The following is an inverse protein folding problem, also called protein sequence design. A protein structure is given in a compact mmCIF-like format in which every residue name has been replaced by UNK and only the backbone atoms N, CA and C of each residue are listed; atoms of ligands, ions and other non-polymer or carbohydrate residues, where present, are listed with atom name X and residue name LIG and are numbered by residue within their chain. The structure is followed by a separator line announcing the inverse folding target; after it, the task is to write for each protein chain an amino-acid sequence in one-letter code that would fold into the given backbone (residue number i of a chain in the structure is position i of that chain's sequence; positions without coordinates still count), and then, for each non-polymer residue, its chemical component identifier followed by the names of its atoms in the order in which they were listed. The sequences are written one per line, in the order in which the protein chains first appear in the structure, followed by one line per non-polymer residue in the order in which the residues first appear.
data_IF_024319583927
#
_entry.id   IF_024319583927
#
_cell.length_a   1.000
_cell.length_b   1.000
_cell.length_c   1.000
_cell.angle_alpha   90.00
_cell.angle_beta   90.00
_cell.angle_gamma   90.00
#
_symmetry.space_group_name_H-M   'P 1'
#
loop_
_entity.id
_entity.type
_entity.pdbx_description
1 polymer ?
#
# COMPACT_ATOMS: atom_id res chain seq x y z
N UNK A 1 3.41 -8.88 8.74
CA UNK A 1 3.81 -7.95 8.41
C UNK A 1 2.94 -6.79 9.42
N UNK A 2 3.17 -6.30 10.80
CA UNK A 2 2.10 -5.30 11.53
C UNK A 2 1.45 -3.87 11.03
N UNK A 3 2.91 -3.21 10.49
CA UNK A 3 3.22 -1.61 10.15
C UNK A 3 3.86 -1.56 9.24
N UNK A 4 3.67 -0.08 8.72
CA UNK A 4 4.52 0.31 7.43
C UNK A 4 4.69 1.79 8.01
N UNK A 5 5.83 2.17 7.25
CA UNK A 5 5.73 3.63 7.97
C UNK A 5 5.63 4.65 6.56
N UNK A 6 5.01 5.13 6.54
CA UNK A 6 4.39 6.52 4.88
C UNK A 6 4.16 7.53 5.12
N UNK A 7 5.44 8.45 5.05
CA UNK A 7 6.08 9.95 5.40
C UNK A 7 5.93 10.05 6.50
N UNK A 8 6.48 9.36 7.47
CA UNK A 8 6.92 9.29 8.67
C UNK A 8 5.72 9.21 9.84
N UNK A 9 4.39 8.29 9.04
CA UNK A 9 3.41 8.33 9.80
C UNK A 9 3.61 6.58 9.61
N UNK A 10 3.47 5.86 11.20
CA UNK A 10 2.89 4.32 11.08
C UNK A 10 1.81 3.92 11.22
N UNK A 11 0.98 3.13 10.03
CA UNK A 11 0.02 2.92 9.33
C UNK A 11 0.15 1.55 10.14
N UNK A 12 -0.73 0.90 10.86
CA UNK A 12 -1.06 -0.18 11.10
C UNK A 12 -1.43 -1.10 9.80
N UNK A 13 -0.92 -2.54 9.93
CA UNK A 13 -1.87 -2.97 8.74
C UNK A 13 -2.25 -4.39 9.22
N UNK A 14 -3.71 -4.52 8.81
CA UNK A 14 -4.52 -5.37 9.53
C UNK A 14 -4.90 -6.41 8.40
N UNK A 15 -4.98 -7.62 9.06
CA UNK A 15 -5.48 -8.66 8.00
C UNK A 15 -7.06 -8.99 8.42
N UNK A 16 -8.13 -8.73 7.26
CA UNK A 16 -9.08 -9.36 7.64
C UNK A 16 -9.95 -10.41 6.82
N UNK A 17 -10.65 -10.80 7.14
CA UNK A 17 -11.42 -12.19 6.68
C UNK A 17 -12.52 -11.53 5.59
N UNK A 18 -12.78 -10.26 5.89
CA UNK A 18 -14.40 -9.66 4.99
C UNK A 18 -13.54 -7.89 4.87
N UNK A 19 -13.67 -7.07 3.62
CA UNK A 19 -13.67 -6.13 3.31
C UNK A 19 -14.69 -5.61 2.55
N UNK A 20 -15.22 -4.58 2.40
CA UNK A 20 -16.10 -3.77 1.67
C UNK A 20 -15.72 -2.39 1.28
N UNK A 21 -16.18 -2.08 0.25
CA UNK A 21 -16.42 -0.72 -0.24
C UNK A 21 -16.68 -0.04 -1.13
N UNK A 22 -17.92 0.75 -1.03
CA UNK A 22 -18.65 1.39 -1.62
C UNK A 22 -19.49 0.12 -2.24
N UNK A 23 -19.97 -0.72 -1.40
CA UNK A 23 -21.32 -2.06 -0.94
C UNK A 23 -20.40 -3.25 -2.59
N UNK A 24 -18.82 -2.97 -2.63
CA UNK A 24 -18.45 -3.99 -3.20
C UNK A 24 -17.26 -4.58 -2.31
N UNK A 25 -16.70 -5.94 -2.44
CA UNK A 25 -15.93 -6.91 -2.40
C UNK A 25 -14.85 -6.22 -2.58
N UNK A 26 -13.77 -6.06 -1.44
CA UNK A 26 -12.39 -5.57 -1.59
C UNK A 26 -11.13 -6.16 -1.04
N UNK A 27 -10.10 -5.98 -1.77
CA UNK A 27 -8.98 -6.55 -1.43
C UNK A 27 -7.83 -5.90 -0.28
N UNK A 28 -8.30 -4.59 -0.13
CA UNK A 28 -7.77 -3.73 0.45
C UNK A 28 -8.61 -2.45 0.84
N UNK A 29 -8.33 -1.65 2.04
CA UNK A 29 -8.87 -0.46 2.23
C UNK A 29 -7.98 0.33 2.94
N UNK A 30 -7.56 2.01 2.74
CA UNK A 30 -6.77 2.09 3.29
C UNK A 30 -7.68 3.45 4.47
N UNK A 31 -7.19 4.34 5.44
CA UNK A 31 -8.31 4.95 6.37
C UNK A 31 -6.87 5.80 6.87
N UNK A 32 -7.24 7.16 6.55
CA UNK A 32 -6.04 8.02 6.35
C UNK A 32 -6.56 8.47 7.86
N UNK A 33 -7.13 8.58 8.65
CA UNK A 33 -7.62 9.71 9.85
C UNK A 33 -6.85 8.60 10.83
N UNK A 34 -7.14 7.21 10.87
CA UNK A 34 -6.50 6.47 11.50
C UNK A 34 -5.35 5.65 11.03
N UNK A 35 -4.77 6.06 10.03
CA UNK A 35 -3.16 5.78 9.72
C UNK A 35 -3.53 4.09 9.99
N UNK A 36 -4.69 3.47 9.34
CA UNK A 36 -4.69 2.15 9.06
C UNK A 36 -5.11 1.30 7.55
N UNK A 37 -4.30 0.25 7.12
CA UNK A 37 -4.59 -0.63 6.27
C UNK A 37 -5.03 -1.76 6.87
N UNK A 38 -6.40 -2.32 5.80
CA UNK A 38 -7.00 -3.40 6.14
C UNK A 38 -6.93 -4.30 4.62
N UNK A 39 -6.17 -5.48 4.93
CA UNK A 39 -6.03 -6.14 3.68
C UNK A 39 -7.20 -7.16 3.64
N UNK A 40 -7.23 -7.99 2.54
CA UNK A 40 -7.80 -9.12 3.15
C UNK A 40 -7.36 -10.22 3.04
N UNK A 41 -7.36 -11.44 4.18
CA UNK A 41 -6.80 -12.46 4.12
C UNK A 41 -6.82 -13.71 3.05
N UNK A 42 -6.06 -14.44 3.61
CA UNK A 42 -6.46 -16.00 2.22
C UNK A 42 -6.48 -15.57 0.63
N UNK A 43 -5.80 -14.61 0.23
CA UNK A 43 -5.59 -13.85 -1.14
C UNK A 43 -4.34 -14.72 -1.79
N UNK A 44 -3.66 -15.02 -2.87
CA UNK A 44 -2.89 -15.35 -3.20
C UNK A 44 -2.02 -14.50 -2.79
N UNK A 45 -0.55 -14.70 -2.20
CA UNK A 45 0.62 -14.25 -1.93
C UNK A 45 1.29 -12.99 -2.24
N UNK A 46 1.16 -13.43 -4.19
CA UNK A 46 1.68 -12.32 -5.12
C UNK A 46 0.49 -10.74 -4.58
N UNK A 47 -0.42 -11.39 -4.56
CA UNK A 47 -1.62 -10.50 -5.17
C UNK A 47 -1.95 -9.55 -3.21
N UNK A 48 -1.34 -10.33 -2.26
CA UNK A 48 -1.01 -9.73 -1.13
C UNK A 48 -0.78 -8.41 -0.79
N UNK A 49 0.98 -8.94 -1.28
CA UNK A 49 2.19 -8.04 -1.20
C UNK A 49 1.79 -6.71 -2.34
N UNK A 50 1.26 -7.18 -3.34
CA UNK A 50 0.97 -6.00 -4.21
C UNK A 50 0.13 -5.28 -3.69
N UNK A 51 -1.42 -5.55 -2.88
CA UNK A 51 -2.43 -5.10 -2.65
C UNK A 51 -1.99 -4.30 -1.73
N UNK A 52 -0.52 -4.84 -0.54
CA UNK A 52 0.01 -3.93 0.36
C UNK A 52 0.75 -2.26 -0.22
N UNK A 53 1.52 -2.51 -1.70
CA UNK A 53 2.06 -1.31 -2.20
C UNK A 53 0.76 -0.59 -2.68
N UNK A 54 -0.41 -1.08 -3.33
CA UNK A 54 -1.21 -0.41 -3.83
C UNK A 54 -2.07 0.70 -2.96
N UNK A 55 -2.51 -0.03 -1.53
CA UNK A 55 -3.06 0.70 -0.18
C UNK A 55 -1.84 1.86 0.02
N UNK A 56 -0.51 1.46 0.39
CA UNK A 56 0.02 2.25 0.58
C UNK A 56 0.66 3.31 -0.25
N UNK A 57 0.59 3.12 -1.50
CA UNK A 57 0.52 4.59 -2.46
C UNK A 57 -0.78 5.63 -1.89
N UNK A 58 -1.77 5.12 -2.09
CA UNK A 58 -2.45 5.72 -1.47
C UNK A 58 -2.69 6.88 -0.07
N UNK A 59 -1.93 6.11 0.96
CA UNK A 59 -1.16 6.71 2.09
C UNK A 59 -0.27 7.54 1.71
N UNK A 60 0.49 7.19 0.72
CA UNK A 60 2.05 7.95 0.52
C UNK A 60 0.97 9.55 -0.43
N UNK A 61 0.28 9.47 -1.07
CA UNK A 61 -0.16 10.57 -1.95
C UNK A 61 -0.93 11.13 -0.55
N UNK A 62 -1.81 10.86 0.02
CA UNK A 62 -2.16 11.50 1.26
C UNK A 62 -1.46 11.92 2.10
N UNK A 63 -0.55 11.66 2.54
CA UNK A 63 0.90 12.01 3.42
C UNK A 63 1.88 13.12 2.41
N UNK A 64 1.70 13.07 0.99
CA UNK A 64 2.66 14.45 0.47
C UNK A 64 1.47 15.03 0.49
N UNK A 65 0.15 15.10 0.83
CA UNK A 65 -0.41 16.44 0.32
C UNK A 65 -1.14 16.63 -0.58
N UNK A 66 -1.57 15.41 -1.34
CA UNK A 66 -2.22 15.60 -2.85
C UNK A 66 -3.02 14.57 -2.45
N UNK A 67 -4.46 15.30 -1.77
CA UNK A 67 -5.03 14.60 -1.70
C UNK A 67 -6.58 14.89 -2.75
N UNK A 68 -6.45 15.20 -3.94
CA UNK A 68 -7.03 15.29 -4.87
C UNK A 68 -6.61 13.87 -6.12
N UNK A 69 -5.29 13.29 -5.75
CA UNK A 69 -5.12 12.27 -6.11
C UNK A 69 -5.33 11.09 -5.59
N UNK A 70 -4.82 11.20 -4.39
CA UNK A 70 -4.61 9.88 -3.26
C UNK A 70 -6.00 9.16 -3.44
N UNK A 71 -7.26 8.87 -4.05
CA UNK A 71 -8.28 8.18 -4.07
C UNK A 71 -8.69 8.48 -5.50
N UNK A 72 -7.94 8.53 -6.31
CA UNK A 72 -8.09 8.27 -7.99
C UNK A 72 -7.36 6.94 -8.50
N UNK A 73 -8.15 6.11 -8.33
CA UNK A 73 -7.97 5.00 -9.01
C UNK A 73 -7.26 4.82 -10.31
N UNK A 74 -7.90 5.91 -11.00
CA UNK A 74 -7.34 5.46 -12.46
C UNK A 74 -5.56 5.90 -12.28
N UNK A 75 -5.01 6.61 -11.32
CA UNK A 75 -4.16 7.06 -11.33
C UNK A 75 -3.04 5.87 -9.90
N UNK A 76 -3.88 5.40 -9.39
CA UNK A 76 -3.28 4.78 -8.23
C UNK A 76 -3.24 3.37 -8.46
N UNK A 77 -3.94 2.95 -9.39
CA UNK A 77 -3.52 1.21 -9.97
C UNK A 77 -2.70 1.47 -10.67
N UNK A 78 -2.48 2.02 -12.20
CA UNK A 78 -1.53 1.82 -12.87
C UNK A 78 -0.41 1.93 -11.86
N UNK A 79 0.09 3.01 -11.55
CA UNK A 79 1.40 3.57 -10.34
C UNK A 79 1.62 2.53 -9.72
N UNK A 80 0.76 1.88 -8.72
CA UNK A 80 0.62 1.02 -7.70
C UNK A 80 1.55 -0.53 -8.32
N UNK A 81 0.44 -0.93 -9.23
CA UNK A 81 1.35 -2.11 -10.45
C UNK A 81 2.81 -1.98 -10.76
N UNK A 82 3.11 -0.90 -11.68
CA UNK A 82 4.45 -0.36 -11.60
C UNK A 82 5.36 -0.02 -10.73
N UNK A 83 5.00 0.01 -9.57
CA UNK A 83 5.89 0.11 -7.96
C UNK A 83 5.82 -1.31 -7.45
N UNK A 84 4.88 -2.06 -7.73
CA UNK A 84 5.34 -3.04 -6.86
C UNK A 84 6.07 -4.15 -7.70
N UNK A 85 5.56 -3.75 -9.18
CA UNK A 85 6.77 -4.92 -10.23
C UNK A 85 8.57 -4.12 -9.61
N UNK A 86 8.29 -3.09 -10.66
CA UNK A 86 9.84 -2.50 -9.89
C UNK A 86 10.82 -2.70 -8.94
N UNK A 87 10.12 -2.97 -7.60
CA UNK A 87 10.60 -3.76 -6.50
C UNK A 87 11.12 -4.39 -6.66
N UNK A 88 9.75 -5.76 -7.49
CA UNK A 88 10.27 -7.15 -7.23
C UNK A 88 11.32 -7.78 -8.43
N UNK A 89 11.42 -6.69 -9.45
CA UNK A 89 12.44 -6.60 -10.51
C UNK A 89 13.54 -6.53 -10.13
N UNK A 90 13.91 -5.55 -9.08
CA UNK A 90 15.08 -4.92 -8.80
C UNK A 90 15.65 -5.29 -7.51
N UNK A 91 16.22 -6.68 -7.23
CA UNK A 91 15.86 -6.71 -5.51
C UNK A 91 17.64 -6.49 -5.13
N UNK A 92 18.49 -5.93 -5.73
CA UNK A 92 19.81 -6.02 -5.36
C UNK A 92 19.75 -4.36 -5.53
N UNK A 93 19.04 -3.39 -6.19
CA UNK A 93 18.89 -1.76 -6.02
C UNK A 93 17.97 -1.54 -5.11
N UNK A 94 17.22 -2.41 -4.06
CA UNK A 94 16.17 -2.35 -2.94
C UNK A 94 17.54 -2.57 -1.78
N UNK A 95 17.74 -3.79 -1.84
CA UNK A 95 18.76 -3.65 -1.09
C UNK A 95 19.92 -3.05 -0.73
N UNK A 96 20.33 -2.35 -1.80
CA UNK A 96 21.55 -1.23 -2.17
C UNK A 96 21.02 0.20 -1.26
N UNK A 97 20.06 0.59 -1.87
CA UNK A 97 19.70 1.41 -0.68
C UNK A 97 18.85 1.70 0.62
N UNK A 98 18.26 0.09 1.33
CA UNK A 98 17.99 -0.07 2.59
C UNK A 98 19.91 -0.63 3.30
N UNK A 99 20.74 -0.64 2.62
CA UNK A 99 22.27 -0.49 3.53
C UNK A 99 22.93 0.40 3.34
N UNK A 100 22.69 1.89 2.96
CA UNK A 100 22.51 2.98 2.96
C UNK A 100 22.93 3.75 4.76
N UNK A 101 24.09 4.18 4.89
CA UNK A 101 24.61 4.91 6.09
C UNK A 101 24.14 6.04 6.89
N UNK A 102 22.99 5.97 6.42
CA UNK A 102 22.13 7.25 7.05
C UNK A 102 21.01 6.95 8.01
#
# INVERSE_FOLDING_TARGET
MKKIKIGGIIYKVENVKRLEDDNQSAWGVTQYENAHISIRDKIEKQKYYQTIIHEALHGMLHEAGVDNLANDESLVTPLGNMLYQFIVDNPKLIEKINNLPF
#
